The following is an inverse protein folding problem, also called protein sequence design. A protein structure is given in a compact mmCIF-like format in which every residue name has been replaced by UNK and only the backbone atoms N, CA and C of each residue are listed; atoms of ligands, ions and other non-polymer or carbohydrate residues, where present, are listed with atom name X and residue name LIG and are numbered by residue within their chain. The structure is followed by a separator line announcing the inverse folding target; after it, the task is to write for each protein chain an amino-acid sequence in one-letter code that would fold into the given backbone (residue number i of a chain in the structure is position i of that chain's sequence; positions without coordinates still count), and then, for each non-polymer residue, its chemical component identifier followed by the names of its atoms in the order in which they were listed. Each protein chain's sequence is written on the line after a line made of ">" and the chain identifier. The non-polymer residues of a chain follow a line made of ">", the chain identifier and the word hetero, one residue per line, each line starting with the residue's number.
data_IF_178727091791
#
_entry.id   IF_178727091791
#
_cell.length_a   1.000
_cell.length_b   1.000
_cell.length_c   1.000
_cell.angle_alpha   90.00
_cell.angle_beta   90.00
_cell.angle_gamma   90.00
#
_symmetry.space_group_name_H-M   'P 1'
#
loop_
_entity.id
_entity.type
_entity.pdbx_description
1 polymer ?
#
# COMPACT_ATOMS: atom_id res chain seq x y z
N UNK A 1 6.95 -4.61 28.04
CA UNK A 1 5.97 -4.27 26.77
C UNK A 1 6.58 -5.28 26.31
N UNK A 2 7.41 -6.16 25.70
CA UNK A 2 7.80 -6.67 24.58
C UNK A 2 6.97 -8.67 24.83
N UNK A 3 6.46 -8.83 25.82
CA UNK A 3 5.70 -9.67 25.89
C UNK A 3 3.90 -9.12 25.43
N UNK A 4 3.98 -8.34 25.41
CA UNK A 4 2.25 -7.95 25.11
C UNK A 4 2.19 -7.91 23.19
N UNK A 5 3.47 -8.10 22.50
CA UNK A 5 3.00 -8.10 20.61
C UNK A 5 3.32 -9.30 20.44
N UNK A 6 3.84 -10.72 21.57
CA UNK A 6 3.55 -11.99 20.99
C UNK A 6 2.39 -12.47 21.51
N UNK A 7 1.14 -11.96 22.36
CA UNK A 7 0.41 -12.81 22.57
C UNK A 7 -0.85 -11.67 21.42
N UNK A 8 -0.83 -11.95 20.42
CA UNK A 8 -1.36 -11.37 19.28
C UNK A 8 -1.05 -12.37 18.18
N UNK A 9 -0.05 -12.80 18.14
CA UNK A 9 0.26 -13.86 17.06
C UNK A 9 -1.23 -14.97 17.61
N UNK A 10 -1.76 -15.43 16.10
CA UNK A 10 -2.44 -16.77 15.74
C UNK A 10 -3.72 -16.28 15.19
N UNK A 11 -4.99 -17.40 15.40
CA UNK A 11 -6.21 -17.49 14.53
C UNK A 11 -7.63 -16.78 15.70
N UNK A 12 -6.99 -16.54 16.85
CA UNK A 12 -8.14 -16.01 17.61
C UNK A 12 -8.92 -14.47 16.73
N UNK A 13 -10.33 -14.05 17.78
CA UNK A 13 -10.41 -12.49 17.55
C UNK A 13 -9.22 -11.88 17.83
N UNK A 14 -9.23 -10.88 17.02
CA UNK A 14 -8.07 -9.45 17.63
C UNK A 14 -6.26 -10.11 17.51
N UNK A 15 -6.30 -11.55 16.77
CA UNK A 15 -4.75 -12.33 17.00
C UNK A 15 -4.47 -12.04 15.18
N UNK A 16 -3.48 -11.85 14.92
CA UNK A 16 -2.86 -12.04 13.05
C UNK A 16 -1.76 -13.22 13.28
N UNK A 17 -1.84 -13.59 11.60
CA UNK A 17 -1.13 -14.38 11.70
C UNK A 17 0.02 -13.97 11.07
N UNK A 18 0.02 -12.76 10.17
CA UNK A 18 1.39 -12.28 9.27
C UNK A 18 0.92 -10.65 9.01
N UNK A 19 1.97 -9.84 9.45
CA UNK A 19 1.35 -8.35 8.87
C UNK A 19 2.35 -8.14 7.43
N UNK A 20 1.86 -7.61 6.71
CA UNK A 20 3.19 -7.04 5.42
C UNK A 20 3.14 -5.01 5.99
N UNK A 21 1.88 -4.83 6.00
CA UNK A 21 2.39 -3.26 6.61
C UNK A 21 1.54 -2.72 7.49
N UNK A 22 1.99 -1.57 8.37
CA UNK A 22 0.75 -0.75 9.15
C UNK A 22 1.13 0.60 9.13
N UNK A 23 0.20 1.06 9.40
CA UNK A 23 0.07 2.68 9.53
C UNK A 23 -0.87 2.78 10.56
N UNK A 24 -0.02 3.82 11.09
CA UNK A 24 -0.95 4.94 12.37
C UNK A 24 -1.48 6.44 12.31
N UNK A 25 -2.34 6.18 12.37
CA UNK A 25 -3.35 7.17 12.34
C UNK A 25 -3.60 7.70 13.90
N UNK A 26 -2.85 9.38 14.47
CA UNK A 26 -2.73 9.90 15.60
C UNK A 26 -3.95 10.11 16.27
N UNK A 27 -4.74 11.00 14.50
CA UNK A 27 -5.89 11.88 15.08
C UNK A 27 -6.89 11.34 14.98
N UNK A 28 -7.40 9.58 14.79
CA UNK A 28 -7.90 8.55 14.63
C UNK A 28 -7.90 7.92 16.00
N UNK A 29 -7.01 7.86 16.67
CA UNK A 29 -6.34 7.23 17.69
C UNK A 29 -6.23 5.24 17.17
N UNK A 30 -6.04 5.34 15.78
CA UNK A 30 -5.47 4.04 15.13
C UNK A 30 -4.75 3.42 14.42
N UNK A 31 -4.60 2.19 14.67
CA UNK A 31 -3.51 1.44 14.06
C UNK A 31 -3.99 0.64 13.19
N UNK A 32 -3.80 0.70 11.95
CA UNK A 32 -4.33 -0.28 10.69
C UNK A 32 -3.09 -0.94 10.59
N UNK A 33 -3.36 -2.73 10.30
CA UNK A 33 -2.54 -3.11 10.01
C UNK A 33 -2.66 -4.35 8.93
N UNK A 34 -1.76 -3.94 8.00
CA UNK A 34 -2.68 -5.11 6.93
C UNK A 34 -1.94 -6.60 6.70
N UNK A 35 -2.75 -7.34 5.88
CA UNK A 35 -2.41 -8.93 6.11
C UNK A 35 -2.66 -9.48 4.84
N UNK A 36 -1.66 -10.14 4.24
CA UNK A 36 -1.16 -10.65 2.71
C UNK A 36 -2.24 -11.13 2.39
N UNK A 37 -3.41 -11.88 3.01
CA UNK A 37 -4.41 -12.21 2.66
C UNK A 37 -5.87 -10.78 2.61
N UNK A 38 -5.46 -9.60 2.30
CA UNK A 38 -6.22 -8.85 2.36
C UNK A 38 -7.18 -8.48 3.01
N UNK A 39 -7.02 -8.95 4.68
CA UNK A 39 -7.44 -8.80 5.69
C UNK A 39 -6.88 -6.98 6.41
N UNK A 40 -7.79 -6.25 6.77
CA UNK A 40 -6.95 -4.91 7.38
C UNK A 40 -7.82 -5.18 8.98
N UNK A 41 -6.37 -5.32 9.93
CA UNK A 41 -6.96 -5.33 11.40
C UNK A 41 -6.92 -4.27 12.04
N UNK A 42 -7.68 -3.81 12.51
CA UNK A 42 -7.78 -2.22 13.15
C UNK A 42 -7.70 -2.23 14.64
N UNK A 43 -6.54 -1.63 15.30
CA UNK A 43 -6.39 -1.71 16.78
C UNK A 43 -6.68 0.08 17.31
N UNK A 44 -6.65 0.38 19.00
CA UNK A 44 -6.15 1.81 19.32
C UNK A 44 -5.24 1.50 19.53
N UNK A 45 -4.34 2.53 19.61
CA UNK A 45 -3.35 3.09 20.19
C UNK A 45 -2.52 2.49 21.40
N UNK A 46 -4.07 2.06 22.32
CA UNK A 46 -3.71 1.62 23.35
C UNK A 46 -3.70 0.26 23.40
N UNK A 47 -3.48 -0.31 22.34
CA UNK A 47 -3.18 -2.01 21.41
C UNK A 47 -4.82 -2.26 21.92
N UNK A 48 -5.86 -1.97 21.76
CA UNK A 48 -7.15 -2.91 22.25
C UNK A 48 -7.55 -2.87 20.81
N UNK A 49 -7.84 -4.51 20.72
CA UNK A 49 -8.72 -4.84 19.35
C UNK A 49 -9.88 -4.22 18.98
N UNK A 50 -9.99 -3.66 17.59
CA UNK A 50 -11.54 -2.95 17.09
C UNK A 50 -12.16 -4.31 16.83
N UNK A 51 -11.51 -4.22 14.80
CA UNK A 51 -11.85 -5.40 14.46
C UNK A 51 -11.00 -5.73 13.13
N UNK A 52 -11.33 -6.50 12.18
CA UNK A 52 -11.22 -7.13 11.01
C UNK A 52 -11.78 -7.06 10.32
N UNK A 53 -11.23 -6.37 9.33
CA UNK A 53 -11.77 -6.07 7.40
C UNK A 53 -11.55 -6.65 6.28
N UNK A 54 -12.51 -7.62 5.85
CA UNK A 54 -12.34 -7.70 4.17
C UNK A 54 -11.81 -7.07 3.48
N UNK A 55 -10.83 -6.20 2.86
CA UNK A 55 -9.98 -5.18 2.30
C UNK A 55 -11.17 -5.23 0.70
N UNK A 56 -11.53 -5.01 -0.01
CA UNK A 56 -11.95 -5.41 -1.61
C UNK A 56 -11.36 -5.83 -2.36
N UNK A 57 -11.85 -6.78 -3.23
CA UNK A 57 -10.73 -7.90 -3.97
C UNK A 57 -9.68 -8.21 -3.90
N UNK A 58 -9.48 -9.90 -4.17
CA UNK A 58 -8.43 -10.35 -4.97
C UNK A 58 -6.72 -9.87 -4.83
N UNK A 59 -6.45 -8.99 -4.71
CA UNK A 59 -5.21 -7.86 -5.18
C UNK A 59 -4.28 -8.53 -3.85
N UNK A 60 -3.33 -9.03 -4.32
CA UNK A 60 -1.76 -8.86 -3.39
C UNK A 60 -1.45 -7.86 -2.47
N UNK A 61 -2.42 -7.42 -1.71
CA UNK A 61 -1.89 -5.81 -0.92
C UNK A 61 -0.84 -5.97 -0.26
N UNK A 62 0.45 -4.94 -0.18
CA UNK A 62 1.62 -5.21 -0.15
C UNK A 62 1.87 -3.92 1.22
N UNK A 63 1.28 -2.31 0.94
CA UNK A 63 1.87 -1.78 1.43
C UNK A 63 0.04 -0.32 1.41
N UNK A 64 0.57 -0.44 2.79
CA UNK A 64 -0.88 0.82 3.40
C UNK A 64 -0.01 1.93 3.86
N UNK A 65 -1.15 3.49 3.41
CA UNK A 65 -0.70 4.61 3.55
C UNK A 65 -2.22 5.51 4.32
N UNK A 66 -1.53 6.67 4.27
CA UNK A 66 -2.86 7.30 5.23
C UNK A 66 -2.82 8.85 3.97
N UNK A 67 -4.32 9.17 3.74
CA UNK A 67 -4.55 10.49 3.42
C UNK A 67 -4.70 11.59 4.38
N UNK A 68 -4.29 12.63 3.85
CA UNK A 68 -4.31 13.67 4.95
C UNK A 68 -5.53 13.85 5.74
N UNK A 69 -6.91 13.26 5.14
CA UNK A 69 -8.21 13.69 5.63
C UNK A 69 -8.48 12.35 6.16
N UNK A 70 -7.35 11.32 6.45
CA UNK A 70 -7.16 10.38 7.05
C UNK A 70 -8.22 8.98 6.81
N UNK A 71 -8.21 8.91 5.13
CA UNK A 71 -8.15 7.53 4.53
C UNK A 71 -7.69 6.71 4.14
N UNK A 72 -7.68 5.51 3.97
CA UNK A 72 -6.52 4.63 3.95
C UNK A 72 -6.31 4.82 1.95
N UNK A 73 -4.91 4.38 1.97
CA UNK A 73 -4.09 4.24 0.86
C UNK A 73 -4.12 2.50 0.49
N UNK A 74 -3.82 2.12 0.00
CA UNK A 74 -3.24 0.92 -0.70
C UNK A 74 -2.64 0.63 -1.60
N UNK A 75 -1.28 0.06 -1.42
CA UNK A 75 -0.84 -0.78 -2.99
C UNK A 75 -1.19 -1.92 -3.14
N UNK A 76 -0.95 -2.46 -4.53
CA UNK A 76 -0.85 -3.43 -4.60
C UNK A 76 0.45 -4.03 -5.84
N UNK A 77 0.25 -5.34 -5.99
CA UNK A 77 1.40 -5.25 -7.15
C UNK A 77 0.42 -5.86 -8.09
N UNK A 78 0.11 -5.26 -9.20
CA UNK A 78 -0.50 -5.47 -10.01
C UNK A 78 -0.66 -6.64 -10.87
N UNK A 79 -1.77 -7.85 -11.06
CA UNK A 79 -1.84 -8.50 -11.89
C UNK A 79 -2.86 -7.92 -13.33
N UNK A 80 -1.93 -8.44 -14.16
CA UNK A 80 -2.06 -7.77 -15.56
C UNK A 80 -4.09 -7.68 -15.93
N UNK A 81 -4.84 -8.07 -14.97
CA UNK A 81 -5.91 -8.13 -16.08
C UNK A 81 -6.88 -7.57 -14.45
N UNK A 82 -6.00 -6.77 -13.66
CA UNK A 82 -6.83 -6.93 -12.68
C UNK A 82 -6.71 -5.17 -12.25
N UNK A 83 -6.69 -3.67 -13.20
CA UNK A 83 -6.42 -2.54 -12.80
C UNK A 83 -5.94 -1.76 -12.26
N UNK A 84 -6.34 -0.73 -11.10
CA UNK A 84 -5.20 0.07 -10.73
C UNK A 84 -4.76 -1.02 -9.41
N UNK A 85 -3.41 0.08 -9.37
CA UNK A 85 -2.51 -0.93 -8.27
C UNK A 85 -2.52 0.07 -6.86
N UNK A 86 -3.28 1.08 -6.95
CA UNK A 86 -3.50 2.25 -5.44
C UNK A 86 -5.06 2.46 -5.47
N UNK A 87 -5.44 1.82 -4.12
CA UNK A 87 -7.05 2.28 -3.62
C UNK A 87 -7.13 2.92 -2.76
N UNK A 88 -8.48 4.14 -2.48
CA UNK A 88 -8.29 4.93 -1.83
C UNK A 88 -9.44 4.19 -1.21
N UNK A 89 -9.39 3.84 0.11
CA UNK A 89 -10.23 3.51 0.86
C UNK A 89 -10.81 4.02 2.50
N UNK A 90 -12.56 4.33 2.48
CA UNK A 90 -12.77 4.48 3.62
C UNK A 90 -12.31 3.86 5.01
N UNK A 91 -11.69 4.73 6.10
CA UNK A 91 -11.07 3.71 6.82
C UNK A 91 -11.67 3.30 7.98
N UNK A 92 -13.20 3.62 8.05
CA UNK A 92 -13.91 3.01 8.90
C UNK A 92 -14.58 1.78 8.43
N UNK A 93 -15.09 1.94 7.31
CA UNK A 93 -15.72 0.68 6.54
C UNK A 93 -14.92 0.03 5.67
N UNK A 94 -13.69 0.20 5.19
CA UNK A 94 -12.32 -0.26 4.04
C UNK A 94 -13.47 -0.39 3.13
N UNK A 95 -14.32 0.62 2.32
CA UNK A 95 -15.22 0.49 1.52
C UNK A 95 -14.16 1.23 0.59
N UNK A 96 -14.29 0.63 -1.16
CA UNK A 96 -13.38 1.46 -2.04
C UNK A 96 -14.08 2.65 -1.97
N UNK A 97 -13.55 3.90 -1.96
CA UNK A 97 -13.71 5.23 -2.49
C UNK A 97 -13.50 5.68 -3.62
N UNK A 98 -12.25 5.19 -4.14
CA UNK A 98 -11.53 5.92 -5.63
C UNK A 98 -10.24 4.59 -6.13
N UNK A 99 -9.88 4.62 -7.34
CA UNK A 99 -9.09 4.09 -7.66
C UNK A 99 -7.95 4.82 -8.59
N UNK A 100 -7.12 4.57 -8.68
CA UNK A 100 -5.73 5.70 -9.06
C UNK A 100 -4.70 4.50 -8.85
N UNK A 101 -3.50 5.41 -10.18
CA UNK A 101 -2.50 4.51 -10.70
C UNK A 101 -2.65 3.08 -11.55
N UNK A 102 -3.63 2.98 -12.48
CA UNK A 102 -2.67 1.73 -13.64
C UNK A 102 -1.95 1.74 -14.30
N UNK A 103 -0.73 1.00 -14.32
CA UNK A 103 0.88 0.80 -14.70
C UNK A 103 0.28 -0.47 -15.47
N UNK A 104 0.70 -0.47 -16.62
CA UNK A 104 1.14 -1.58 -17.49
C UNK A 104 1.98 -2.42 -17.13
N UNK A 105 3.00 -1.84 -16.02
CA UNK A 105 4.27 -1.98 -15.40
C UNK A 105 3.96 -3.24 -14.47
N UNK A 106 4.39 -4.91 -14.31
CA UNK A 106 3.98 -5.69 -13.08
C UNK A 106 5.50 -5.47 -12.58
N UNK A 107 5.74 -5.07 -11.56
CA UNK A 107 6.23 -5.19 -10.23
C UNK A 107 6.10 -6.45 -9.40
N UNK A 108 6.65 -7.85 -9.25
CA UNK A 108 6.50 -8.46 -8.74
C UNK A 108 7.60 -8.38 -7.04
N UNK A 109 7.91 -7.00 -7.25
CA UNK A 109 9.04 -7.00 -6.09
C UNK A 109 8.22 -6.31 -5.29
N UNK A 110 8.45 -6.96 -3.61
CA UNK A 110 7.83 -5.94 -2.70
C UNK A 110 8.27 -5.04 -2.17
N UNK A 111 7.89 -3.61 -2.93
CA UNK A 111 8.81 -2.24 -3.09
C UNK A 111 7.81 -1.77 -1.36
N UNK A 112 8.32 -1.06 -0.83
CA UNK A 112 7.75 -0.56 0.71
C UNK A 112 8.30 1.14 0.66
N UNK A 113 7.64 1.45 1.51
CA UNK A 113 7.74 3.30 1.90
C UNK A 113 7.38 3.68 0.85
N UNK A 114 6.62 3.55 0.36
CA UNK A 114 6.45 4.24 -0.99
C UNK A 114 5.31 5.45 -0.70
N UNK A 115 4.53 5.37 0.01
CA UNK A 115 3.76 6.29 0.78
C UNK A 115 4.04 6.58 1.93
N UNK A 116 4.38 7.74 1.67
CA UNK A 116 4.44 8.42 3.26
C UNK A 116 3.99 9.87 3.27
N UNK A 117 4.18 10.64 4.12
CA UNK A 117 3.52 12.08 4.81
C UNK A 117 4.67 13.08 5.16
N UNK A 118 4.23 14.47 4.93
CA UNK A 118 4.85 15.67 4.77
C UNK A 118 3.97 16.75 4.93
N UNK A 119 4.60 17.49 5.85
CA UNK A 119 3.44 18.64 6.34
C UNK A 119 1.66 18.54 5.98
N UNK A 120 1.57 17.75 6.46
CA UNK A 120 0.36 17.57 6.37
C UNK A 120 -0.52 17.12 4.65
N UNK A 121 0.65 16.76 3.80
CA UNK A 121 0.34 16.31 2.63
C UNK A 121 0.53 14.62 2.53
N UNK A 122 -0.16 13.89 1.65
CA UNK A 122 0.63 13.01 1.48
C UNK A 122 0.85 12.61 0.05
N UNK A 123 2.11 11.75 -0.22
CA UNK A 123 2.89 11.48 -0.85
C UNK A 123 2.82 9.67 -1.17
N UNK A 124 3.17 9.29 -2.68
CA UNK A 124 3.41 8.47 -3.50
C UNK A 124 4.81 8.72 -4.17
N UNK A 125 5.83 7.73 -3.83
CA UNK A 125 7.03 7.59 -4.90
C UNK A 125 7.06 6.25 -4.90
N UNK A 126 6.71 6.20 -5.97
CA UNK A 126 6.99 4.51 -6.87
C UNK A 126 8.47 4.35 -6.92
N UNK A 127 8.59 2.64 -6.71
CA UNK A 127 10.01 2.51 -6.96
C UNK A 127 10.38 2.35 -8.58
N UNK A 128 11.63 3.09 -8.73
CA UNK A 128 12.44 3.20 -10.20
C UNK A 128 11.37 4.49 -10.82
N UNK A 129 10.92 4.91 -10.44
CA UNK A 129 10.32 6.09 -11.22
C UNK A 129 11.08 7.49 -10.60
N UNK A 130 10.78 8.54 -11.71
CA UNK A 130 12.13 10.12 -11.02
C UNK A 130 11.05 10.53 -10.44
N UNK A 131 9.40 10.26 -10.29
CA UNK A 131 8.48 11.43 -10.17
C UNK A 131 7.94 10.97 -8.90
N UNK A 132 7.91 11.70 -7.63
CA UNK A 132 7.17 11.51 -6.26
C UNK A 132 5.43 12.71 -6.50
N UNK A 133 4.60 11.80 -6.56
CA UNK A 133 3.18 12.42 -6.72
C UNK A 133 2.62 12.60 -5.34
N UNK A 134 2.49 14.03 -5.30
CA UNK A 134 1.07 14.14 -4.53
C UNK A 134 0.26 13.61 -4.39
N UNK A 135 -0.80 13.30 -3.09
CA UNK A 135 -2.11 12.97 -3.42
C UNK A 135 -3.01 14.07 -3.56
N UNK A 136 -4.00 14.37 -4.17
CA UNK A 136 -5.20 15.67 -3.92
C UNK A 136 -6.20 14.45 -3.19
N UNK A 137 -7.22 15.42 -3.55
CA UNK A 137 -8.81 14.89 -2.94
C UNK A 137 -8.91 13.66 -4.13
N UNK A 138 -8.68 13.35 -5.44
CA UNK A 138 -9.42 12.90 -6.37
C UNK A 138 -8.45 12.29 -7.41
N UNK A 139 -7.14 12.88 -7.08
CA UNK A 139 -5.76 12.61 -8.02
C UNK A 139 -4.35 12.57 -7.38
N UNK A 140 -3.41 12.19 -8.34
CA UNK A 140 -2.31 12.40 -8.23
C UNK A 140 -1.18 13.22 -9.25
N UNK A 141 -0.64 14.39 -8.58
CA UNK A 141 -0.24 15.28 -9.08
C UNK A 141 1.68 15.15 -8.85
N UNK A 142 2.20 15.04 -9.73
CA UNK A 142 3.96 15.44 -9.63
C UNK A 142 4.31 16.70 -8.75
N UNK A 143 5.09 16.35 -7.80
CA UNK A 143 5.47 16.89 -6.68
C UNK A 143 6.81 17.66 -7.05
N UNK A 144 7.14 16.27 -7.01
CA UNK A 144 8.70 16.70 -7.31
C UNK A 144 9.09 15.64 -8.66
N UNK A 145 10.41 16.25 -8.89
CA UNK A 145 11.35 15.12 -9.70
C UNK A 145 12.52 14.57 -9.34
N UNK A 146 13.10 13.14 -9.05
CA UNK A 146 14.42 13.17 -8.77
C UNK A 146 15.22 13.19 -10.58
N UNK A 147 15.94 14.18 -10.60
CA UNK A 147 17.09 13.70 -11.74
C UNK A 147 18.59 13.04 -10.84
N UNK A 148 18.40 11.80 -11.65
CA UNK A 148 19.74 10.92 -11.16
C UNK A 148 20.68 10.90 -12.15
N UNK A 149 20.28 11.57 -13.65
CA UNK A 149 21.53 11.43 -14.85
C UNK A 149 21.19 10.03 -15.67
N UNK A 150 22.45 10.07 -15.99
CA UNK A 150 22.83 8.68 -16.44
C UNK A 150 22.29 7.12 -15.13
N UNK A 151 22.15 7.65 -14.17
CA UNK A 151 21.81 6.13 -12.95
C UNK A 151 20.64 6.12 -13.53
N UNK A 152 20.09 7.10 -14.19
CA UNK A 152 18.37 6.39 -14.32
C UNK A 152 17.92 5.37 -14.58
N UNK A 153 17.10 4.72 -14.31
CA UNK A 153 16.29 3.03 -14.62
C UNK A 153 15.40 3.77 -15.29
N UNK A 154 15.06 3.71 -16.93
CA UNK A 154 14.03 3.64 -17.71
C UNK A 154 13.55 2.20 -17.71
N UNK A 155 12.41 2.45 -16.77
CA UNK A 155 11.34 1.20 -16.54
C UNK A 155 10.87 0.60 -18.21
N UNK A 156 10.96 1.82 -19.24
CA UNK A 156 9.68 1.81 -20.05
C UNK A 156 10.70 1.02 -20.88
N UNK A 157 12.15 0.81 -20.93
CA UNK A 157 13.17 -0.53 -21.80
C UNK A 157 13.27 -1.32 -20.88
N UNK A 158 12.56 -1.71 -19.75
CA UNK A 158 12.71 -2.98 -18.92
C UNK A 158 11.18 -3.98 -19.34
N UNK A 159 11.16 -3.99 -20.64
CA UNK A 159 9.62 -5.12 -20.30
C UNK A 159 10.00 -7.09 -19.82
N UNK A 160 9.42 -6.55 -18.60
CA UNK A 160 9.46 -8.08 -18.09
C UNK A 160 8.74 -8.80 -18.92
N UNK A 161 8.98 -9.20 -19.91
CA UNK A 161 8.30 -10.42 -20.57
C UNK A 161 7.53 -11.39 -19.54
N UNK A 162 6.95 -11.27 -19.22
CA UNK A 162 6.07 -12.78 -17.72
C UNK A 162 5.92 -13.81 -18.52
N UNK A 163 6.18 -14.09 -20.07
CA UNK A 163 5.74 -15.54 -20.80
C UNK A 163 6.93 -16.38 -20.88
N UNK A 164 6.83 -17.26 -19.74
CA UNK A 164 8.12 -18.03 -19.38
C UNK A 164 9.07 -18.97 -20.57
N UNK A 165 7.73 -19.01 -21.86
CA UNK A 165 7.97 -19.77 -23.14
C UNK A 165 9.09 -18.59 -23.86
N UNK A 166 9.60 -17.31 -23.42
CA UNK A 166 10.94 -16.39 -24.31
C UNK A 166 11.98 -17.21 -23.80
N UNK A 167 12.34 -17.72 -22.71
CA UNK A 167 13.71 -18.47 -21.87
C UNK A 167 14.43 -19.56 -22.50
N UNK A 168 13.76 -19.50 -24.10
CA UNK A 168 14.75 -20.50 -24.76
C UNK A 168 14.69 -19.89 -26.18
N UNK A 169 15.72 -19.34 -26.29
CA UNK A 169 16.11 -19.38 -27.47
C UNK A 169 17.91 -18.63 -27.15
#
# INVERSE_FOLDING_TARGET
>A
AASDVYKRQGQGPGEYSQVYDAVISEQRNRVYMLSPFGSMYTYRLDGSFIDRKILPQKMNFQEIGLTPDGDLLTWSAQNKDDGACIMRLDADSAKLINEFWSDDFWLNWACRDMFYSYQGKAYFAPAFYEEVYELTSDSFRVAYRWDMGEQNINIAQYHFNSNPDTRRE
#
